data_IF_367942751562
#
_entry.id   IF_367942751562
#
_cell.length_a   1.000
_cell.length_b   1.000
_cell.length_c   1.000
_cell.angle_alpha   90.00
_cell.angle_beta   90.00
_cell.angle_gamma   90.00
#
_symmetry.space_group_name_H-M   'P 1'
#
loop_
_entity.id
_entity.type
_entity.pdbx_description
1 polymer ?
#
# COMPACT_ATOMS: atom_id res chain seq x y z
N UNK A 1 -39.85 -17.68 62.73
CA UNK A 1 -39.21 -18.77 63.09
C UNK A 1 -38.05 -18.75 62.71
N UNK A 2 -36.77 -18.95 63.82
CA UNK A 2 -35.45 -19.12 63.60
C UNK A 2 -35.14 -20.25 63.11
N UNK A 3 -34.15 -20.42 62.02
CA UNK A 3 -33.16 -21.85 61.83
C UNK A 3 -32.44 -21.19 60.92
N UNK A 4 -31.04 -20.91 60.53
CA UNK A 4 -30.11 -21.25 61.24
C UNK A 4 -29.09 -22.37 60.39
N UNK A 5 -28.17 -21.93 59.91
CA UNK A 5 -26.59 -22.69 59.60
C UNK A 5 -26.62 -23.24 58.47
N UNK A 6 -25.63 -23.05 57.20
CA UNK A 6 -24.34 -23.86 56.66
C UNK A 6 -23.23 -23.30 55.87
N UNK A 7 -22.29 -23.08 56.34
CA UNK A 7 -21.10 -22.59 55.80
C UNK A 7 -20.64 -23.75 55.16
N UNK A 8 -20.69 -23.21 53.32
CA UNK A 8 -20.03 -23.99 52.78
C UNK A 8 -18.88 -23.65 51.97
N UNK A 9 -17.79 -23.23 52.59
CA UNK A 9 -16.35 -22.92 51.90
C UNK A 9 -15.95 -23.98 51.03
N UNK A 10 -16.16 -23.57 49.42
CA UNK A 10 -15.39 -24.63 48.52
C UNK A 10 -14.54 -23.92 47.77
N UNK A 11 -12.87 -24.32 48.22
CA UNK A 11 -11.74 -23.81 47.85
C UNK A 11 -11.77 -23.64 46.36
N UNK A 12 -11.45 -22.48 46.15
CA UNK A 12 -11.16 -22.39 44.53
C UNK A 12 -9.70 -22.62 44.24
N UNK A 13 -9.63 -24.07 43.70
CA UNK A 13 -8.00 -24.38 42.92
C UNK A 13 -7.67 -23.80 42.18
N UNK A 14 -6.08 -23.04 42.30
CA UNK A 14 -5.09 -22.15 41.26
C UNK A 14 -5.18 -23.78 39.79
N UNK A 15 -5.48 -22.96 38.38
CA UNK A 15 -4.96 -24.02 37.01
C UNK A 15 -4.00 -23.80 37.49
N UNK A 16 -3.54 -25.16 37.26
CA UNK A 16 -2.66 -25.65 36.85
C UNK A 16 -2.24 -25.97 35.06
N UNK A 17 -1.87 -24.67 34.66
CA UNK A 17 -1.33 -24.87 33.04
C UNK A 17 -0.48 -25.46 32.68
N UNK A 18 -0.21 -26.78 31.58
CA UNK A 18 0.87 -27.26 31.26
C UNK A 18 1.77 -26.31 30.31
N UNK A 19 3.22 -26.26 31.15
CA UNK A 19 3.81 -26.19 30.73
C UNK A 19 4.22 -26.79 29.11
N UNK A 20 4.45 -25.50 27.69
CA UNK A 20 5.25 -25.36 26.84
C UNK A 20 6.13 -26.85 26.44
N UNK A 21 5.62 -27.76 25.87
CA UNK A 21 6.14 -28.66 24.57
C UNK A 21 6.21 -27.96 23.43
N UNK A 22 5.26 -27.16 23.44
CA UNK A 22 5.07 -26.17 21.81
C UNK A 22 6.27 -25.25 21.29
N UNK A 23 7.37 -25.46 22.23
CA UNK A 23 8.53 -24.55 21.64
C UNK A 23 9.73 -25.00 20.89
N UNK A 24 9.66 -26.60 21.20
CA UNK A 24 10.55 -27.48 20.54
C UNK A 24 9.66 -27.81 19.29
N UNK A 25 8.49 -27.23 19.33
CA UNK A 25 8.09 -27.99 17.42
C UNK A 25 8.32 -26.65 17.03
N UNK A 26 7.56 -25.43 17.40
CA UNK A 26 7.76 -23.92 16.96
C UNK A 26 9.07 -23.77 16.81
N UNK A 27 10.21 -24.37 17.28
CA UNK A 27 11.96 -23.82 16.98
C UNK A 27 12.30 -25.17 16.03
N UNK A 28 11.55 -26.62 15.47
CA UNK A 28 11.60 -27.19 14.68
C UNK A 28 10.95 -26.69 13.22
N UNK A 29 9.76 -26.01 13.57
CA UNK A 29 8.63 -25.36 12.43
C UNK A 29 9.92 -24.14 11.94
N UNK A 30 10.24 -23.26 13.08
CA UNK A 30 11.08 -21.91 12.79
C UNK A 30 12.61 -22.50 11.31
N UNK A 31 12.66 -23.64 11.80
CA UNK A 31 13.96 -24.30 11.30
C UNK A 31 13.63 -24.68 9.71
N UNK A 32 12.30 -25.70 9.73
CA UNK A 32 12.24 -26.01 8.61
C UNK A 32 11.45 -24.75 7.76
N UNK A 33 11.19 -24.22 7.95
CA UNK A 33 10.72 -22.71 7.80
C UNK A 33 11.47 -22.12 7.09
N UNK A 34 13.04 -21.49 7.78
CA UNK A 34 13.90 -20.66 7.53
C UNK A 34 14.72 -21.85 6.08
N UNK A 35 14.98 -22.94 6.49
CA UNK A 35 14.88 -23.62 5.22
C UNK A 35 14.60 -23.59 3.71
N UNK A 36 13.15 -23.66 3.95
CA UNK A 36 12.01 -23.24 2.89
C UNK A 36 12.43 -21.71 2.65
N UNK A 37 12.62 -20.55 3.44
CA UNK A 37 12.67 -19.45 3.17
C UNK A 37 14.20 -19.10 2.38
N UNK A 38 15.79 -20.25 2.64
CA UNK A 38 16.32 -20.06 1.67
C UNK A 38 16.10 -20.55 0.94
N UNK A 39 15.53 -21.64 0.37
CA UNK A 39 15.33 -22.27 -1.15
C UNK A 39 14.41 -21.31 -1.67
N UNK A 40 13.40 -20.89 -1.07
CA UNK A 40 12.53 -19.47 -1.68
C UNK A 40 13.46 -18.11 -1.82
N UNK A 41 14.40 -18.00 -1.24
CA UNK A 41 15.41 -16.66 -1.93
C UNK A 41 16.11 -16.83 -3.14
N UNK A 42 16.37 -18.44 -3.14
CA UNK A 42 17.39 -18.55 -4.39
C UNK A 42 16.21 -18.55 -5.92
N UNK A 43 14.88 -19.13 -5.57
CA UNK A 43 14.09 -18.84 -6.55
C UNK A 43 13.14 -17.64 -6.56
N UNK A 44 13.06 -16.57 -5.56
CA UNK A 44 13.13 -15.15 -5.39
C UNK A 44 14.24 -14.60 -6.70
N UNK A 45 15.26 -15.05 -6.68
CA UNK A 45 16.48 -14.28 -7.25
C UNK A 45 15.91 -14.72 -8.93
N UNK A 46 15.48 -15.29 -9.10
CA UNK A 46 14.72 -15.54 -10.21
C UNK A 46 13.44 -14.82 -10.22
N UNK A 47 12.33 -14.98 -9.49
CA UNK A 47 11.56 -14.69 -9.80
C UNK A 47 11.86 -12.77 -9.74
N UNK A 48 12.75 -12.30 -8.94
CA UNK A 48 13.16 -10.79 -8.70
C UNK A 48 13.46 -10.62 -10.14
N UNK A 49 14.11 -11.16 -10.61
CA UNK A 49 14.34 -10.71 -12.39
C UNK A 49 13.42 -11.14 -13.56
N UNK A 50 12.36 -11.89 -13.16
CA UNK A 50 11.23 -11.67 -13.81
C UNK A 50 10.11 -10.40 -13.49
N UNK A 51 10.27 -9.97 -12.20
CA UNK A 51 9.52 -8.80 -11.41
C UNK A 51 9.72 -7.61 -12.31
N UNK A 52 11.25 -7.46 -11.92
CA UNK A 52 12.19 -6.43 -12.38
C UNK A 52 12.01 -6.68 -14.11
N UNK A 53 12.26 -7.88 -14.58
CA UNK A 53 11.71 -8.30 -16.48
C UNK A 53 10.70 -7.72 -16.62
N UNK A 54 9.72 -7.70 -15.92
CA UNK A 54 8.37 -7.72 -16.52
C UNK A 54 7.43 -6.30 -16.74
N UNK A 55 8.47 -5.64 -15.37
CA UNK A 55 7.84 -4.63 -15.23
C UNK A 55 8.42 -3.78 -16.35
N UNK A 56 9.09 -4.18 -17.66
CA UNK A 56 9.18 -3.88 -19.12
C UNK A 56 8.32 -4.20 -20.10
N UNK A 57 6.79 -4.87 -19.23
CA UNK A 57 6.01 -4.91 -20.45
C UNK A 57 4.07 -4.61 -19.87
N UNK A 58 4.29 -3.00 -19.25
CA UNK A 58 3.61 -2.23 -19.88
C UNK A 58 4.11 -0.87 -20.57
N UNK A 59 5.03 -1.03 -21.48
CA UNK A 59 5.27 0.16 -22.52
C UNK A 59 3.70 0.03 -23.01
N UNK A 60 2.84 0.83 -22.51
CA UNK A 60 1.46 1.28 -23.02
C UNK A 60 2.29 2.44 -23.19
N UNK A 61 2.63 2.22 -24.95
CA UNK A 61 2.79 3.79 -25.83
C UNK A 61 1.86 5.26 -25.13
N UNK A 62 2.73 5.50 -24.38
CA UNK A 62 2.37 6.61 -23.05
C UNK A 62 3.49 7.60 -23.37
N UNK A 63 4.27 7.65 -24.04
CA UNK A 63 5.12 8.52 -24.61
C UNK A 63 4.59 9.80 -25.05
N UNK A 64 3.28 9.76 -25.32
CA UNK A 64 2.18 11.13 -25.85
C UNK A 64 2.78 12.49 -25.22
N UNK A 65 3.31 12.33 -24.01
CA UNK A 65 3.45 13.84 -23.89
C UNK A 65 4.78 14.53 -23.28
N UNK A 66 5.90 12.94 -22.93
CA UNK A 66 7.08 12.93 -22.55
C UNK A 66 7.41 13.12 -20.96
N UNK A 67 6.25 12.59 -19.93
CA UNK A 67 6.48 12.28 -18.34
C UNK A 67 6.55 10.82 -18.50
N UNK A 68 7.72 10.38 -17.42
CA UNK A 68 8.04 9.47 -17.33
C UNK A 68 6.81 8.83 -15.81
N UNK A 69 6.69 7.77 -15.24
CA UNK A 69 5.62 6.96 -14.85
C UNK A 69 6.96 7.39 -13.06
N UNK A 70 6.24 8.16 -11.69
CA UNK A 70 7.36 8.70 -10.43
C UNK A 70 7.94 10.02 -11.38
N UNK A 71 8.14 10.48 -12.21
CA UNK A 71 8.33 12.09 -12.31
C UNK A 71 7.97 12.46 -11.78
N UNK A 72 8.32 13.49 -10.49
CA UNK A 72 7.62 14.83 -10.46
C UNK A 72 8.01 15.90 -11.34
N UNK A 73 6.28 16.32 -11.23
CA UNK A 73 6.11 17.56 -12.17
C UNK A 73 5.49 18.54 -11.12
N UNK A 74 5.85 19.57 -11.55
CA UNK A 74 5.39 21.45 -11.26
C UNK A 74 4.16 21.96 -11.85
N UNK A 75 3.12 22.54 -11.34
CA UNK A 75 2.57 23.21 -11.64
C UNK A 75 3.15 24.50 -12.52
N UNK A 76 2.69 24.59 -13.37
CA UNK A 76 2.98 26.23 -14.59
C UNK A 76 2.21 27.95 -14.03
N UNK A 77 1.20 26.76 -13.42
CA UNK A 77 0.04 28.10 -12.88
C UNK A 77 -0.08 27.75 -11.89
N UNK A 78 -0.28 29.04 -10.86
CA UNK A 78 -1.62 28.71 -9.81
C UNK A 78 -2.97 28.30 -9.66
N UNK A 79 -3.20 27.98 -8.56
CA UNK A 79 -4.90 27.17 -8.16
C UNK A 79 -4.94 25.95 -9.53
N UNK A 80 -4.04 25.39 -9.70
CA UNK A 80 -4.33 24.55 -10.27
C UNK A 80 -5.26 23.13 -9.92
N UNK A 81 -6.43 22.68 -10.65
CA UNK A 81 -7.46 21.97 -10.37
C UNK A 81 -7.09 20.56 -10.01
N UNK A 82 -7.44 20.21 -9.10
CA UNK A 82 -7.22 18.33 -8.77
C UNK A 82 -8.79 17.88 -8.84
N UNK A 83 -8.46 17.52 -10.09
CA UNK A 83 -10.19 16.62 -10.47
C UNK A 83 -10.52 15.42 -9.65
N UNK A 84 -11.15 14.90 -9.24
CA UNK A 84 -11.56 13.46 -8.25
C UNK A 84 -11.10 11.80 -9.86
N UNK A 85 -11.80 12.26 -10.92
CA UNK A 85 -11.92 11.38 -11.17
C UNK A 85 -11.24 12.15 -13.01
N UNK A 86 -11.00 11.38 -14.36
CA UNK A 86 -10.69 11.88 -15.77
C UNK A 86 -11.84 12.68 -16.09
N UNK A 87 -11.97 13.30 -16.01
CA UNK A 87 -12.88 14.34 -16.29
C UNK A 87 -12.87 15.89 -15.99
N UNK A 88 -13.26 16.95 -16.76
CA UNK A 88 -12.93 18.01 -16.59
C UNK A 88 -14.11 18.78 -15.84
N UNK A 89 -15.33 17.56 -15.91
CA UNK A 89 -16.96 18.20 -15.15
C UNK A 89 -17.10 17.56 -13.93
N UNK A 90 -15.67 17.14 -13.87
CA UNK A 90 -15.54 16.42 -12.34
C UNK A 90 -15.47 17.16 -11.11
N UNK A 91 -15.78 16.90 -10.12
CA UNK A 91 -15.65 17.78 -8.63
C UNK A 91 -14.27 18.17 -8.86
N UNK A 92 -13.48 19.05 -8.67
CA UNK A 92 -12.39 19.33 -7.99
C UNK A 92 -12.16 18.87 -6.58
N UNK A 93 -11.58 18.24 -5.86
CA UNK A 93 -10.52 17.84 -4.85
C UNK A 93 -10.11 18.81 -4.01
N UNK A 94 -9.18 19.80 -5.30
CA UNK A 94 -8.24 20.92 -4.06
C UNK A 94 -8.32 22.17 -5.59
N UNK A 95 -7.08 22.61 -5.09
CA UNK A 95 -6.64 23.57 -6.08
C UNK A 95 -5.01 23.87 -5.81
N UNK A 96 -4.36 23.11 -6.73
CA UNK A 96 -2.82 22.83 -5.93
C UNK A 96 -1.69 24.37 -6.20
N UNK A 97 -0.96 24.51 -5.64
CA UNK A 97 -0.25 25.91 -5.68
C UNK A 97 0.99 25.51 -6.81
N UNK A 98 1.54 26.98 -7.64
CA UNK A 98 2.25 26.79 -8.32
C UNK A 98 3.85 25.96 -8.01
N UNK A 99 4.19 25.88 -6.71
CA UNK A 99 5.06 25.27 -5.62
C UNK A 99 4.68 23.75 -5.50
N UNK A 100 3.40 22.99 -5.43
CA UNK A 100 2.98 21.95 -5.09
C UNK A 100 3.74 20.94 -5.89
N UNK A 101 4.42 19.88 -4.83
CA UNK A 101 4.92 18.38 -5.21
C UNK A 101 3.99 17.48 -6.01
N UNK A 102 4.01 17.31 -7.49
CA UNK A 102 3.08 16.39 -8.13
C UNK A 102 4.07 15.12 -8.47
N UNK A 103 3.36 14.21 -8.55
CA UNK A 103 4.39 12.57 -8.94
C UNK A 103 3.20 11.85 -10.07
N UNK A 104 3.75 11.99 -11.14
CA UNK A 104 2.67 11.80 -12.12
C UNK A 104 2.51 10.27 -11.96
N UNK A 105 1.37 9.03 -11.84
CA UNK A 105 1.20 7.71 -11.34
C UNK A 105 1.00 7.24 -12.34
N UNK A 106 1.52 7.79 -13.78
CA UNK A 106 0.91 7.06 -14.95
C UNK A 106 0.49 6.25 -15.81
N UNK A 107 -0.93 6.67 -15.21
CA UNK A 107 -2.17 7.04 -15.96
C UNK A 107 -2.54 8.51 -17.07
N UNK A 108 -2.76 8.13 -18.18
CA UNK A 108 -3.29 9.43 -19.13
C UNK A 108 -4.48 9.41 -19.60
N UNK A 109 -5.53 10.50 -19.77
CA UNK A 109 -6.40 10.21 -21.20
C UNK A 109 -6.19 11.13 -22.43
N UNK A 110 -7.25 10.25 -22.89
CA UNK A 110 -7.09 10.55 -24.76
C UNK A 110 -7.30 12.56 -24.56
N UNK A 111 -7.97 12.95 -23.62
CA UNK A 111 -8.14 14.32 -23.38
C UNK A 111 -6.95 14.98 -23.08
N UNK A 112 -6.05 14.90 -22.60
CA UNK A 112 -5.00 15.13 -22.06
C UNK A 112 -4.77 15.34 -20.05
N UNK A 113 -5.82 14.52 -19.42
CA UNK A 113 -5.72 14.83 -18.32
C UNK A 113 -4.40 13.60 -18.30
N UNK A 114 -3.50 14.02 -16.69
CA UNK A 114 -3.23 12.54 -16.52
C UNK A 114 -2.90 12.42 -14.46
N UNK A 115 -3.22 11.12 -14.45
CA UNK A 115 -3.35 10.57 -12.82
C UNK A 115 -2.05 11.21 -12.30
N UNK A 116 -2.22 11.99 -10.99
CA UNK A 116 -1.09 12.25 -10.16
C UNK A 116 -1.40 12.01 -9.01
N UNK A 117 -0.54 11.61 -7.84
CA UNK A 117 -0.09 11.88 -6.51
C UNK A 117 0.29 13.41 -6.17
N UNK A 118 -0.46 13.65 -4.84
CA UNK A 118 -0.05 15.04 -4.61
C UNK A 118 -0.11 15.00 -3.20
N UNK A 119 -0.03 15.93 -1.89
CA UNK A 119 -0.38 16.30 -0.38
C UNK A 119 -1.46 15.57 -0.28
N UNK A 120 -2.89 16.68 -1.25
CA UNK A 120 -3.95 15.97 -0.73
C UNK A 120 -4.63 14.62 -1.31
N UNK A 121 -3.22 13.97 -1.99
CA UNK A 121 -4.04 12.35 -2.24
C UNK A 121 -4.15 12.43 -3.51
N UNK A 122 -4.67 10.97 -4.91
CA UNK A 122 -4.33 10.89 -5.53
C UNK A 122 -5.63 11.91 -6.54
N UNK A 123 -5.27 12.23 -8.03
CA UNK A 123 -6.36 12.93 -8.67
C UNK A 123 -5.71 12.76 -10.18
N UNK A 124 -6.79 13.92 -10.74
CA UNK A 124 -6.64 14.04 -12.21
C UNK A 124 -6.49 15.68 -12.16
N UNK A 125 -4.87 16.04 -13.47
CA UNK A 125 -4.69 17.06 -13.73
C UNK A 125 -4.49 17.34 -15.42
N UNK A 126 -4.58 18.56 -16.20
CA UNK A 126 -4.23 18.41 -17.10
C UNK A 126 -2.67 18.57 -17.27
N UNK A 127 -2.51 17.68 -18.20
CA UNK A 127 -0.94 17.71 -18.28
C UNK A 127 -0.17 18.80 -18.88
N UNK A 128 -0.51 19.53 -19.86
CA UNK A 128 -0.21 20.88 -20.59
C UNK A 128 0.08 21.91 -19.12
N UNK A 129 -0.34 21.87 -18.09
CA UNK A 129 -0.30 22.63 -17.20
C UNK A 129 0.60 22.11 -16.08
N UNK A 130 1.74 21.64 -16.16
CA UNK A 130 2.77 20.80 -15.53
C UNK A 130 3.80 20.54 -16.56
N UNK A 131 4.93 20.44 -15.37
CA UNK A 131 6.31 19.86 -16.35
C UNK A 131 7.23 19.36 -15.58
#
# INVERSE_FOLDING_TARGET
MKIRHLVIVSSLSLASIPVYAGFSDTMRDLRNTLNQFNETSKEVSNTAKEWTGSRATTNSNYAANGFSMGQQLRPKINNLPLYQTADKSSQVINKLSKNADIIFAGNMTKTGLIEVTTEHGNGWIESHLVQ
#
